data_IF_693898538608
#
_entry.id   IF_693898538608
#
_cell.length_a   1.000
_cell.length_b   1.000
_cell.length_c   1.000
_cell.angle_alpha   90.00
_cell.angle_beta   90.00
_cell.angle_gamma   90.00
#
_symmetry.space_group_name_H-M   'P 1'
#
loop_
_entity.id
_entity.type
_entity.pdbx_description
1 polymer ?
#
# COMPACT_ATOMS: atom_id res chain seq x y z
N UNK A 1 -50.26 43.51 -50.34
CA UNK A 1 -50.37 44.20 -49.16
C UNK A 1 -51.78 42.99 -48.84
N UNK A 2 -51.43 41.47 -47.45
CA UNK A 2 -51.59 41.18 -46.79
C UNK A 2 -51.37 40.10 -45.73
N UNK A 3 -50.72 40.78 -44.62
CA UNK A 3 -49.68 39.74 -43.58
C UNK A 3 -51.03 38.46 -43.21
N UNK A 4 -50.38 37.31 -43.14
CA UNK A 4 -51.05 36.33 -41.94
C UNK A 4 -50.27 36.30 -40.90
N UNK A 5 -50.26 36.33 -39.95
CA UNK A 5 -49.34 35.90 -38.51
C UNK A 5 -49.50 34.78 -38.24
N UNK A 6 -48.70 33.58 -37.90
CA UNK A 6 -48.72 32.46 -37.81
C UNK A 6 -48.52 32.52 -35.45
N UNK A 7 -49.79 32.57 -35.09
CA UNK A 7 -49.43 32.25 -33.25
C UNK A 7 -49.00 31.14 -33.70
N UNK A 8 -47.95 30.94 -32.95
CA UNK A 8 -47.36 29.71 -32.36
C UNK A 8 -48.04 29.84 -30.67
N UNK A 9 -48.90 28.29 -31.04
CA UNK A 9 -49.50 27.87 -29.71
C UNK A 9 -48.88 27.29 -28.57
N UNK A 10 -48.58 27.64 -27.46
CA UNK A 10 -48.06 27.25 -26.45
C UNK A 10 -48.87 25.48 -26.09
N UNK A 11 -47.47 24.26 -25.81
CA UNK A 11 -47.97 23.69 -25.09
C UNK A 11 -46.67 23.64 -23.91
N UNK A 12 -46.80 24.35 -23.14
CA UNK A 12 -45.97 23.90 -21.52
C UNK A 12 -47.12 22.36 -21.13
N UNK A 13 -46.50 21.00 -21.10
CA UNK A 13 -46.98 19.72 -20.32
C UNK A 13 -45.66 20.10 -19.06
N UNK A 14 -46.46 21.13 -18.29
CA UNK A 14 -46.33 21.02 -16.70
C UNK A 14 -47.22 20.04 -16.15
N UNK A 15 -46.48 18.90 -16.10
CA UNK A 15 -47.33 17.57 -15.61
C UNK A 15 -46.90 18.23 -14.13
N UNK A 16 -48.25 18.08 -13.44
CA UNK A 16 -48.65 18.71 -12.19
C UNK A 16 -48.20 17.57 -10.93
N UNK A 17 -46.86 17.58 -10.64
CA UNK A 17 -46.33 17.09 -9.47
C UNK A 17 -47.36 17.15 -7.93
N UNK A 18 -48.12 16.24 -7.81
CA UNK A 18 -48.80 16.77 -6.88
C UNK A 18 -47.87 16.28 -5.82
N UNK A 19 -48.22 17.04 -4.66
CA UNK A 19 -47.09 16.76 -3.42
C UNK A 19 -46.44 15.83 -2.68
N UNK A 20 -45.45 15.96 -3.68
CA UNK A 20 -44.44 14.59 -3.08
C UNK A 20 -43.51 15.35 -1.85
N UNK A 21 -43.85 15.05 -0.63
CA UNK A 21 -43.03 15.10 0.58
C UNK A 21 -41.67 14.71 0.16
N UNK A 22 -40.85 15.92 0.69
CA UNK A 22 -39.32 15.81 0.21
C UNK A 22 -38.80 16.98 -0.08
N UNK A 23 -37.19 17.46 0.40
CA UNK A 23 -36.64 18.25 0.25
C UNK A 23 -35.76 17.76 -1.12
N UNK A 24 -35.72 18.69 -1.81
CA UNK A 24 -35.20 19.14 -2.68
C UNK A 24 -33.28 18.67 -2.89
N UNK A 25 -32.45 17.96 -3.17
CA UNK A 25 -31.23 17.79 -2.55
C UNK A 25 -30.61 17.91 -4.17
N UNK A 26 -31.16 18.60 -5.05
CA UNK A 26 -30.49 18.70 -6.16
C UNK A 26 -29.70 20.25 -5.87
N UNK A 27 -28.26 20.95 -6.49
CA UNK A 27 -28.14 21.46 -6.76
C UNK A 27 -28.24 22.44 -7.48
N UNK A 28 -29.21 22.39 -8.17
CA UNK A 28 -29.80 23.29 -8.99
C UNK A 28 -31.30 23.91 -8.52
N UNK A 29 -31.69 22.88 -7.42
CA UNK A 29 -32.95 23.29 -7.16
C UNK A 29 -34.18 23.43 -7.76
N UNK A 30 -34.17 22.39 -9.04
CA UNK A 30 -34.33 21.96 -9.94
C UNK A 30 -36.07 20.88 -9.76
N UNK A 31 -36.18 20.27 -8.37
CA UNK A 31 -37.09 19.03 -8.50
C UNK A 31 -36.85 17.63 -8.97
N UNK A 32 -35.42 17.51 -9.21
CA UNK A 32 -35.04 16.18 -10.26
C UNK A 32 -34.71 15.27 -9.48
N UNK A 33 -34.36 15.38 -7.75
CA UNK A 33 -34.02 14.45 -6.62
C UNK A 33 -34.56 15.03 -5.09
N UNK A 34 -36.24 14.28 -5.28
CA UNK A 34 -36.35 14.68 -3.67
C UNK A 34 -36.12 13.54 -2.50
N UNK A 35 -35.95 14.06 -1.39
CA UNK A 35 -35.46 12.89 -0.02
C UNK A 35 -36.27 13.22 0.78
N UNK A 36 -36.64 12.15 1.23
CA UNK A 36 -37.34 12.29 2.32
C UNK A 36 -36.59 11.27 3.79
N UNK A 37 -36.41 11.89 4.83
CA UNK A 37 -35.91 11.12 5.85
C UNK A 37 -36.98 10.09 6.48
N UNK A 38 -36.99 8.63 6.68
CA UNK A 38 -37.97 7.71 7.29
C UNK A 38 -36.93 7.38 8.81
N UNK A 39 -36.27 7.09 8.76
CA UNK A 39 -35.20 7.18 10.38
C UNK A 39 -34.14 7.26 10.01
N UNK A 40 -33.81 8.40 11.22
CA UNK A 40 -32.43 9.35 11.24
C UNK A 40 -31.38 8.30 11.59
N UNK A 41 -30.36 8.64 11.02
CA UNK A 41 -28.92 7.80 11.18
C UNK A 41 -28.25 8.15 12.51
N UNK A 42 -26.80 7.64 12.32
CA UNK A 42 -26.26 8.47 13.66
C UNK A 42 -24.85 8.80 13.12
N UNK A 43 -24.29 10.13 14.08
CA UNK A 43 -22.91 10.33 13.46
C UNK A 43 -23.27 11.62 12.86
N UNK A 44 -22.37 12.48 12.42
CA UNK A 44 -22.40 13.81 11.39
C UNK A 44 -21.52 13.69 10.00
N UNK A 45 -20.84 12.32 10.40
CA UNK A 45 -20.51 11.85 9.06
C UNK A 45 -20.93 11.39 8.08
N UNK A 46 -21.00 12.12 6.27
CA UNK A 46 -21.46 11.05 5.49
C UNK A 46 -20.56 10.44 4.46
N UNK A 47 -21.12 9.84 3.68
CA UNK A 47 -20.38 8.96 2.61
C UNK A 47 -20.06 10.21 1.55
N UNK A 48 -18.74 10.22 1.40
CA UNK A 48 -17.85 11.07 0.06
C UNK A 48 -17.75 10.93 -1.36
N UNK A 49 -17.38 11.37 -2.29
CA UNK A 49 -17.00 10.63 -2.79
C UNK A 49 -15.62 9.41 -3.65
N UNK A 50 -15.76 8.91 -3.90
CA UNK A 50 -15.14 7.31 -3.81
C UNK A 50 -15.07 6.57 -2.48
N UNK A 51 -15.80 7.21 -2.08
CA UNK A 51 -16.42 5.83 -0.40
C UNK A 51 -17.04 4.76 -1.24
N UNK A 52 -16.96 3.49 -0.81
CA UNK A 52 -17.43 2.57 -0.96
C UNK A 52 -18.69 2.28 -0.49
N UNK A 53 -19.79 2.12 -0.26
CA UNK A 53 -20.57 2.85 0.11
C UNK A 53 -21.56 1.35 0.24
N UNK A 54 -22.22 0.86 1.55
CA UNK A 54 -23.02 -0.38 1.35
C UNK A 54 -24.40 -0.21 2.01
N UNK A 55 -25.54 -0.66 0.63
CA UNK A 55 -26.81 0.03 1.16
C UNK A 55 -27.75 -1.02 1.13
N UNK A 56 -29.32 -1.37 1.63
CA UNK A 56 -29.99 -2.13 1.07
C UNK A 56 -31.10 -1.06 0.31
N UNK A 57 -31.72 -1.32 -0.43
CA UNK A 57 -32.89 -0.78 -1.32
C UNK A 57 -33.97 -1.76 -1.46
N UNK A 58 -35.22 -0.94 -1.52
CA UNK A 58 -36.18 -1.57 -2.29
C UNK A 58 -36.84 -0.33 -3.91
N UNK A 59 -36.65 -0.67 -4.83
CA UNK A 59 -36.84 0.05 -6.14
C UNK A 59 -38.38 0.47 -6.76
N UNK A 60 -39.56 0.96 -6.72
CA UNK A 60 -40.68 0.94 -7.22
C UNK A 60 -40.63 1.96 -8.42
N UNK A 61 -41.92 1.84 -9.54
CA UNK A 61 -42.49 2.55 -10.38
C UNK A 61 -43.46 3.90 -9.09
N UNK A 62 -43.92 4.84 -9.57
CA UNK A 62 -45.01 5.43 -9.58
C UNK A 62 -46.27 5.11 -9.51
N UNK A 63 -46.45 3.45 -9.84
CA UNK A 63 -47.48 2.45 -9.80
C UNK A 63 -47.65 1.53 -8.24
N UNK A 64 -46.44 2.10 -7.83
CA UNK A 64 -46.21 1.07 -6.60
C UNK A 64 -45.69 -0.56 -6.97
N UNK A 65 -45.16 -0.61 -8.36
CA UNK A 65 -45.06 -1.64 -8.63
C UNK A 65 -43.80 -2.00 -8.70
N UNK A 66 -42.72 -2.87 -7.84
CA UNK A 66 -41.20 -3.10 -7.47
C UNK A 66 -40.57 -3.59 -8.44
N UNK A 67 -39.30 -2.75 -9.20
CA UNK A 67 -39.06 -3.25 -10.39
C UNK A 67 -37.76 -4.44 -9.68
N UNK A 68 -36.73 -3.83 -8.72
CA UNK A 68 -36.11 -4.86 -7.98
C UNK A 68 -35.61 -4.22 -6.20
N UNK A 69 -34.96 -5.02 -5.90
CA UNK A 69 -34.80 -4.95 -4.03
C UNK A 69 -33.24 -5.99 -3.83
N UNK A 70 -32.57 -5.42 -3.36
CA UNK A 70 -31.66 -6.04 -2.74
C UNK A 70 -32.20 -6.64 -1.27
N UNK A 71 -33.21 -6.61 -0.80
CA UNK A 71 -33.99 -7.11 0.42
C UNK A 71 -33.80 -8.83 -0.35
N UNK A 72 -34.48 -8.92 -1.09
CA UNK A 72 -35.25 -10.23 -1.56
C UNK A 72 -34.07 -11.11 -1.83
N UNK A 73 -32.68 -10.51 -2.27
CA UNK A 73 -31.71 -11.03 -2.27
C UNK A 73 -30.81 -11.51 -0.89
N UNK A 74 -31.32 -10.65 0.07
CA UNK A 74 -30.35 -11.07 1.47
C UNK A 74 -29.16 -10.48 1.31
N UNK A 75 -28.73 -9.77 0.82
CA UNK A 75 -27.46 -9.57 0.76
C UNK A 75 -27.61 -7.78 -0.15
N UNK A 76 -26.61 -6.88 0.58
CA UNK A 76 -26.35 -5.68 0.73
C UNK A 76 -25.88 -5.23 -0.55
N UNK A 77 -26.04 -4.07 -1.12
CA UNK A 77 -25.84 -3.87 -2.52
C UNK A 77 -24.41 -2.77 -1.91
N UNK A 78 -23.39 -2.59 -3.15
CA UNK A 78 -22.38 -1.93 -2.57
C UNK A 78 -21.92 -1.53 -3.95
N UNK A 79 -21.51 -0.17 -3.99
CA UNK A 79 -21.08 0.61 -5.07
C UNK A 79 -20.06 2.13 -4.56
N UNK A 80 -19.41 2.56 -5.57
CA UNK A 80 -18.04 3.32 -5.41
C UNK A 80 -19.01 4.89 -5.67
N UNK A 81 -19.62 5.67 -4.43
CA UNK A 81 -20.00 6.77 -4.47
C UNK A 81 -19.62 8.17 -5.54
N UNK A 82 -20.49 8.74 -6.39
CA UNK A 82 -19.96 9.62 -7.38
C UNK A 82 -19.00 9.67 -8.49
N UNK A 83 -19.12 7.78 -8.66
CA UNK A 83 -17.93 7.65 -9.48
C UNK A 83 -19.12 7.13 -11.08
N UNK A 84 -20.56 7.22 -11.07
CA UNK A 84 -21.63 7.13 -12.07
C UNK A 84 -21.61 5.85 -12.24
N UNK A 85 -21.16 4.50 -10.92
CA UNK A 85 -22.20 3.15 -11.36
C UNK A 85 -22.90 2.81 -10.84
N UNK A 86 -23.99 3.96 -10.22
CA UNK A 86 -25.38 3.71 -9.99
C UNK A 86 -26.02 5.24 -10.76
N UNK A 87 -27.41 5.23 -11.10
CA UNK A 87 -27.94 6.46 -11.37
C UNK A 87 -27.39 7.99 -10.75
N UNK A 88 -27.58 9.08 -11.55
CA UNK A 88 -27.64 10.89 -10.75
C UNK A 88 -28.14 10.29 -9.71
N UNK A 89 -29.33 10.00 -9.24
CA UNK A 89 -30.44 10.40 -8.00
C UNK A 89 -29.84 9.84 -7.13
N UNK A 90 -29.13 8.56 -6.90
CA UNK A 90 -28.41 7.46 -6.34
C UNK A 90 -27.17 8.42 -5.93
N UNK A 91 -26.22 8.80 -6.76
CA UNK A 91 -24.96 9.62 -6.32
C UNK A 91 -25.30 11.05 -5.15
N UNK A 92 -26.20 11.87 -5.67
CA UNK A 92 -26.59 12.85 -4.89
C UNK A 92 -27.56 12.22 -3.61
N UNK A 93 -28.26 11.47 -3.52
CA UNK A 93 -29.24 11.35 -2.35
C UNK A 93 -28.40 10.23 -1.35
N UNK A 94 -27.65 9.58 -1.75
CA UNK A 94 -26.42 8.33 -0.60
C UNK A 94 -25.46 9.07 -0.10
N UNK A 95 -25.14 10.49 -1.20
CA UNK A 95 -23.97 11.20 -0.47
C UNK A 95 -24.77 12.29 1.00
N UNK A 96 -25.96 12.44 0.78
CA UNK A 96 -26.39 13.18 2.44
C UNK A 96 -26.76 12.17 3.02
N UNK A 97 -26.72 11.20 3.51
CA UNK A 97 -27.00 9.71 4.49
C UNK A 97 -25.97 9.90 5.70
N UNK A 98 -26.64 9.19 6.52
CA UNK A 98 -25.89 9.07 7.46
C UNK A 98 -26.02 7.78 8.00
N UNK A 99 -24.92 7.43 8.58
CA UNK A 99 -24.75 6.11 8.93
C UNK A 99 -26.16 5.17 9.78
N UNK A 100 -26.54 4.16 9.58
CA UNK A 100 -28.23 3.66 9.48
C UNK A 100 -29.29 4.45 9.10
N UNK A 101 -28.76 5.33 8.16
CA UNK A 101 -30.09 6.43 8.13
C UNK A 101 -31.25 5.56 7.23
N UNK A 102 -32.36 5.63 7.06
CA UNK A 102 -33.40 5.23 6.16
C UNK A 102 -33.77 6.24 5.58
N UNK A 103 -34.16 6.45 4.56
CA UNK A 103 -34.57 7.42 3.74
C UNK A 103 -35.26 6.86 2.30
N UNK A 104 -36.55 7.60 1.90
CA UNK A 104 -37.19 7.55 0.69
C UNK A 104 -36.55 8.79 -0.28
N UNK A 105 -35.87 8.05 -1.78
CA UNK A 105 -35.43 9.04 -2.80
C UNK A 105 -36.43 8.87 -4.25
N UNK A 106 -36.97 10.50 -4.32
CA UNK A 106 -37.87 9.81 -5.35
C UNK A 106 -37.24 10.60 -6.71
N UNK A 107 -36.52 10.34 -8.08
CA UNK A 107 -35.48 10.54 -8.71
C UNK A 107 -36.36 10.83 -10.29
N UNK A 108 -36.31 11.73 -10.73
CA UNK A 108 -36.85 12.22 -12.09
C UNK A 108 -36.00 11.47 -13.29
N UNK A 109 -36.36 11.19 -14.40
CA UNK A 109 -35.92 10.50 -15.12
C UNK A 109 -34.63 11.01 -15.65
N UNK A 110 -34.45 12.16 -15.49
CA UNK A 110 -33.23 13.08 -15.87
C UNK A 110 -31.89 12.52 -14.86
N UNK A 111 -32.39 12.17 -13.40
CA UNK A 111 -31.69 11.38 -13.06
C UNK A 111 -31.66 10.15 -12.53
N UNK A 112 -32.64 9.36 -13.37
CA UNK A 112 -32.48 8.59 -13.48
C UNK A 112 -31.93 7.72 -14.60
N UNK A 113 -33.28 6.82 -15.19
CA UNK A 113 -32.29 6.28 -16.99
C UNK A 113 -33.21 7.22 -17.83
N UNK A 114 -33.27 7.92 -17.96
CA UNK A 114 -33.24 8.93 -19.06
C UNK A 114 -34.89 8.35 -19.82
N UNK A 115 -35.08 9.09 -21.01
CA UNK A 115 -36.19 8.82 -22.12
C UNK A 115 -36.39 7.48 -22.57
N UNK A 116 -34.90 6.86 -22.39
CA UNK A 116 -34.34 5.77 -22.98
C UNK A 116 -35.68 4.54 -21.92
N UNK A 117 -35.18 4.99 -20.72
CA UNK A 117 -35.39 4.05 -19.40
C UNK A 117 -34.64 2.17 -19.13
N UNK A 118 -34.92 1.38 -19.03
CA UNK A 118 -34.15 0.41 -18.73
C UNK A 118 -35.02 -0.94 -18.80
N UNK A 119 -35.52 -1.01 -19.96
CA UNK A 119 -36.37 -2.08 -20.56
C UNK A 119 -36.25 -3.64 -19.94
N UNK A 120 -36.67 -4.54 -20.43
CA UNK A 120 -38.71 -4.39 -20.16
C UNK A 120 -38.83 -3.55 -18.80
N UNK A 121 -37.97 -3.71 -17.79
CA UNK A 121 -38.64 -3.18 -16.45
C UNK A 121 -38.74 -1.73 -15.99
N UNK A 122 -37.91 -1.07 -16.60
CA UNK A 122 -38.41 0.48 -16.37
C UNK A 122 -38.75 1.29 -18.13
N UNK A 123 -39.72 1.48 -17.89
CA UNK A 123 -40.37 2.32 -18.98
C UNK A 123 -39.16 3.98 -19.34
N UNK A 124 -39.45 4.33 -20.36
CA UNK A 124 -38.74 5.30 -21.02
C UNK A 124 -39.97 7.14 -20.19
N UNK A 125 -38.52 7.83 -19.95
CA UNK A 125 -39.40 8.88 -19.25
C UNK A 125 -39.75 8.73 -17.51
N UNK A 126 -39.62 7.41 -17.20
CA UNK A 126 -39.87 7.34 -15.52
C UNK A 126 -39.56 7.58 -14.39
N UNK A 127 -40.32 8.15 -13.60
CA UNK A 127 -40.02 8.46 -12.53
C UNK A 127 -40.00 7.31 -11.13
N UNK A 128 -38.75 6.92 -10.80
CA UNK A 128 -38.55 6.16 -9.59
C UNK A 128 -38.17 6.36 -8.37
N UNK A 129 -38.76 5.81 -7.24
CA UNK A 129 -38.98 5.76 -5.98
C UNK A 129 -38.09 4.89 -5.43
N UNK A 130 -37.59 5.40 -4.87
CA UNK A 130 -36.32 4.40 -3.85
C UNK A 130 -36.46 4.82 -2.27
N UNK A 131 -36.98 3.15 -1.44
CA UNK A 131 -36.29 3.24 -0.34
C UNK A 131 -34.99 2.61 -0.18
N UNK A 132 -34.17 3.14 0.67
CA UNK A 132 -32.63 2.97 0.37
C UNK A 132 -32.33 2.73 2.48
N UNK A 133 -31.51 2.19 2.59
CA UNK A 133 -31.28 2.18 3.99
C UNK A 133 -29.35 2.30 3.72
N UNK A 134 -28.72 3.36 4.70
CA UNK A 134 -27.11 3.27 4.18
C UNK A 134 -26.55 2.30 5.75
N UNK A 135 -26.08 1.30 5.21
CA UNK A 135 -25.42 0.48 6.42
C UNK A 135 -24.29 0.52 7.07
N UNK A 136 -23.30 1.48 6.03
CA UNK A 136 -21.94 1.51 6.29
C UNK A 136 -21.00 2.33 5.21
N UNK A 137 -20.16 2.89 5.39
CA UNK A 137 -19.19 3.21 4.37
C UNK A 137 -18.05 2.79 4.18
N UNK A 138 -16.73 2.72 3.61
CA UNK A 138 -15.09 2.78 3.80
C UNK A 138 -14.84 3.92 2.65
N UNK A 139 -13.75 4.54 3.40
CA UNK A 139 -12.96 5.06 2.28
C UNK A 139 -12.20 4.58 1.21
N UNK A 140 -12.06 5.66 0.40
CA UNK A 140 -11.07 5.00 -1.00
C UNK A 140 -9.74 4.26 -0.63
N UNK A 141 -9.69 3.03 -0.57
CA UNK A 141 -8.22 2.80 -0.49
C UNK A 141 -6.83 3.11 -0.98
N UNK A 142 -6.38 3.87 -0.53
CA UNK A 142 -5.00 4.10 -0.97
C UNK A 142 -3.91 3.56 -0.44
N UNK A 143 -3.92 2.46 0.23
CA UNK A 143 -2.84 1.46 0.64
C UNK A 143 -1.94 1.34 -0.98
N UNK A 144 -0.72 0.59 -0.85
CA UNK A 144 0.02 0.76 -2.05
C UNK A 144 -0.53 -0.70 -2.60
N UNK A 145 -0.82 -2.13 -1.64
CA UNK A 145 -1.38 -3.21 -2.34
C UNK A 145 -2.58 -3.19 -2.26
N UNK A 146 -3.59 -2.19 -2.36
CA UNK A 146 -5.19 -2.09 -2.28
C UNK A 146 -5.40 -3.41 -1.30
N UNK A 147 -5.34 -3.22 -0.13
CA UNK A 147 -5.33 -3.95 0.96
C UNK A 147 -6.46 -3.48 1.88
N UNK A 148 -6.74 -2.22 1.97
CA UNK A 148 -7.55 -1.41 2.72
C UNK A 148 -6.69 -0.81 3.84
N UNK A 149 -5.28 -1.33 4.16
CA UNK A 149 -4.49 -0.96 5.18
C UNK A 149 -4.56 0.69 5.39
N UNK A 150 -5.00 1.90 4.66
CA UNK A 150 -4.80 2.69 4.49
C UNK A 150 -6.12 3.37 3.59
N UNK A 151 -7.88 3.70 4.65
CA UNK A 151 -8.55 4.15 3.94
C UNK A 151 -8.25 5.69 3.99
N UNK A 152 -9.33 6.41 3.09
CA UNK A 152 -9.16 8.07 2.84
C UNK A 152 -10.66 8.41 2.49
N UNK A 153 -11.54 9.08 3.46
CA UNK A 153 -12.71 9.79 2.99
C UNK A 153 -12.33 11.41 3.04
N UNK A 154 -12.89 12.03 1.85
CA UNK A 154 -12.80 13.17 1.41
C UNK A 154 -13.77 14.11 2.00
N UNK A 155 -13.30 14.75 3.08
CA UNK A 155 -14.58 16.22 3.94
C UNK A 155 -14.35 17.43 3.29
N UNK A 156 -13.64 17.88 2.81
CA UNK A 156 -13.46 19.07 2.04
C UNK A 156 -12.46 19.00 1.24
N UNK A 157 -13.18 19.20 -0.28
CA UNK A 157 -12.32 19.14 -1.67
C UNK A 157 -10.76 20.18 -1.69
N UNK A 158 -9.69 19.40 -1.76
CA UNK A 158 -8.49 20.71 -2.26
C UNK A 158 -8.71 21.24 -3.33
N UNK A 159 -7.34 21.97 -3.97
CA UNK A 159 -7.22 22.21 -5.22
C UNK A 159 -6.51 21.42 -6.11
N UNK A 160 -7.34 21.15 -6.94
CA UNK A 160 -7.10 20.55 -8.38
C UNK A 160 -5.57 20.29 -8.63
N UNK A 161 -5.43 19.00 -9.71
CA UNK A 161 -4.44 18.71 -10.25
C UNK A 161 -2.66 18.56 -9.53
N UNK A 162 -2.74 18.59 -8.36
CA UNK A 162 -0.98 18.60 -7.83
C UNK A 162 -1.37 18.21 -6.14
N UNK A 163 -0.19 17.20 -5.57
CA UNK A 163 -0.15 16.71 -4.42
C UNK A 163 0.51 16.68 -4.41
N UNK A 164 1.46 16.38 -3.01
CA UNK A 164 3.08 16.87 -2.85
C UNK A 164 3.81 15.27 -2.51
N UNK A 165 4.43 14.80 -2.63
CA UNK A 165 5.47 13.12 -3.35
C UNK A 165 6.38 13.36 -1.84
N UNK A 166 7.24 12.51 -2.22
CA UNK A 166 8.26 11.66 -0.93
C UNK A 166 9.22 13.03 -1.39
N UNK A 167 9.64 13.48 0.44
CA UNK A 167 10.18 14.10 0.42
C UNK A 167 10.24 15.89 0.46
N UNK A 168 9.09 16.30 0.35
CA UNK A 168 7.94 17.35 -0.24
C UNK A 168 8.02 17.69 1.10
N UNK A 169 7.70 19.43 1.41
CA UNK A 169 7.61 19.70 2.82
C UNK A 169 6.22 20.17 2.65
N UNK A 170 5.63 19.93 3.92
CA UNK A 170 4.17 19.97 3.61
C UNK A 170 3.88 20.38 5.53
N UNK A 171 3.01 21.45 5.51
CA UNK A 171 1.85 21.99 6.64
C UNK A 171 0.93 21.63 6.75
N UNK A 172 0.46 20.43 7.74
CA UNK A 172 -0.98 19.85 8.10
C UNK A 172 -1.33 20.39 9.83
N UNK A 173 -2.46 20.10 9.84
CA UNK A 173 -2.94 19.59 11.14
C UNK A 173 -3.49 18.87 10.88
N UNK A 174 -3.06 17.80 11.97
CA UNK A 174 -3.61 16.67 12.06
C UNK A 174 -3.91 16.26 13.65
N UNK A 175 -5.47 15.52 13.79
CA UNK A 175 -5.88 15.61 15.06
C UNK A 175 -5.82 13.55 14.62
N UNK A 176 -4.90 13.02 15.44
CA UNK A 176 -4.77 11.13 15.71
C UNK A 176 -6.29 11.05 17.08
N UNK A 177 -6.95 10.13 16.73
CA UNK A 177 -8.16 9.75 17.46
C UNK A 177 -7.69 8.27 17.55
N UNK A 178 -8.41 7.75 18.72
CA UNK A 178 -8.36 6.25 18.87
C UNK A 178 -9.41 5.46 19.51
N UNK A 179 -10.67 5.48 18.91
CA UNK A 179 -11.79 4.99 19.79
C UNK A 179 -12.45 6.33 20.21
N UNK A 180 -12.35 7.19 19.34
CA UNK A 180 -13.02 8.43 19.55
C UNK A 180 -12.35 9.56 20.46
N UNK A 181 -11.29 9.01 21.28
CA UNK A 181 -10.11 9.60 22.15
C UNK A 181 -9.06 10.48 21.32
N UNK A 182 -9.04 11.55 21.50
CA UNK A 182 -8.03 12.15 20.90
C UNK A 182 -6.74 11.68 21.69
N UNK A 183 -5.35 11.59 20.97
CA UNK A 183 -4.20 11.24 21.56
C UNK A 183 -3.43 12.20 21.06
N UNK A 184 -3.25 13.14 20.02
CA UNK A 184 -2.71 13.75 18.88
C UNK A 184 -3.81 14.99 18.24
N UNK A 185 -2.96 16.15 18.37
CA UNK A 185 -3.58 17.18 18.16
C UNK A 185 -2.62 18.42 17.57
N UNK A 186 -1.85 18.42 16.66
CA UNK A 186 -0.80 19.76 16.20
C UNK A 186 -0.93 19.72 14.49
N UNK A 187 -0.86 21.49 14.47
CA UNK A 187 -0.85 21.83 13.23
C UNK A 187 1.42 21.74 13.52
N UNK A 188 2.10 21.06 12.49
CA UNK A 188 3.36 20.61 12.23
C UNK A 188 3.55 21.09 10.73
N UNK A 189 4.72 21.36 10.47
CA UNK A 189 5.82 21.12 9.22
C UNK A 189 6.38 20.30 9.29
N UNK A 190 6.22 19.28 8.20
CA UNK A 190 7.74 18.61 8.45
C UNK A 190 7.83 17.22 6.64
N UNK A 191 8.76 17.10 6.54
CA UNK A 191 9.32 16.45 5.15
C UNK A 191 8.42 15.54 5.29
N UNK A 192 7.88 15.11 4.17
CA UNK A 192 6.89 13.81 3.98
C UNK A 192 7.93 12.49 3.69
N UNK A 193 7.77 11.59 4.41
CA UNK A 193 8.83 10.15 4.31
C UNK A 193 9.45 10.42 5.75
N UNK A 194 9.14 11.74 6.51
CA UNK A 194 10.14 11.99 7.64
C UNK A 194 8.87 12.44 8.81
N UNK A 195 7.53 11.78 8.62
CA UNK A 195 6.57 11.91 9.94
C UNK A 195 7.45 11.34 11.35
N UNK A 196 7.92 10.16 11.40
CA UNK A 196 8.19 9.62 12.48
C UNK A 196 8.60 10.71 13.50
N UNK A 197 9.33 11.80 13.05
CA UNK A 197 9.90 13.09 13.78
C UNK A 197 9.06 14.04 14.54
N UNK A 198 7.92 13.93 13.55
CA UNK A 198 6.53 14.69 14.55
C UNK A 198 5.66 13.56 14.83
N UNK A 199 5.89 12.36 15.62
CA UNK A 199 5.17 11.55 16.35
C UNK A 199 4.02 11.46 15.25
N UNK A 200 4.10 11.29 14.03
CA UNK A 200 3.39 10.21 12.97
C UNK A 200 3.78 8.96 12.06
N UNK A 201 2.38 8.18 12.34
CA UNK A 201 2.81 6.95 11.60
C UNK A 201 3.27 7.35 10.33
N UNK A 202 3.90 6.31 9.49
CA UNK A 202 4.01 5.99 8.33
C UNK A 202 2.66 5.81 7.21
N UNK A 203 1.57 5.57 7.75
CA UNK A 203 0.10 5.81 6.96
C UNK A 203 0.17 7.01 6.91
N UNK A 204 0.52 8.46 7.85
CA UNK A 204 -0.01 9.86 7.21
C UNK A 204 0.79 10.24 6.18
N UNK A 205 1.94 9.67 6.25
CA UNK A 205 3.29 10.56 5.20
C UNK A 205 2.83 9.74 3.72
N UNK A 206 2.19 8.75 3.75
CA UNK A 206 1.51 7.82 2.95
C UNK A 206 -0.01 8.14 2.11
N UNK A 207 -0.38 8.88 2.82
CA UNK A 207 -1.90 9.31 3.14
C UNK A 207 -1.66 10.90 2.48
N UNK A 208 -1.02 11.52 2.85
CA UNK A 208 -1.41 12.63 1.97
C UNK A 208 -0.36 12.97 0.99
N UNK A 209 0.58 12.41 0.48
CA UNK A 209 1.06 11.92 -0.88
C UNK A 209 -0.02 12.00 -1.96
N UNK A 210 -1.62 11.54 -1.27
CA UNK A 210 -2.80 11.92 -2.13
C UNK A 210 -3.48 13.09 -1.74
N UNK A 211 -3.29 13.76 -1.18
CA UNK A 211 -3.91 14.79 -0.64
C UNK A 211 -3.73 15.53 -1.78
N UNK A 212 -4.34 17.02 -2.00
CA UNK A 212 -4.27 18.37 -2.40
C UNK A 212 -4.03 19.14 -1.52
N UNK A 213 -3.67 20.45 -2.28
CA UNK A 213 -4.12 21.82 -0.95
C UNK A 213 -5.27 22.11 -0.58
N UNK A 214 -5.44 22.65 0.31
CA UNK A 214 -7.02 22.64 0.96
C UNK A 214 -7.57 21.49 1.24
N UNK A 215 -7.07 20.60 0.93
CA UNK A 215 -8.03 18.85 1.34
C UNK A 215 -8.13 19.11 2.65
N UNK A 216 -9.22 18.43 3.27
CA UNK A 216 -9.18 18.25 4.84
C UNK A 216 -10.23 16.71 4.53
N UNK A 217 -9.33 15.66 5.02
CA UNK A 217 -9.52 14.37 4.88
C UNK A 217 -9.51 13.69 6.59
N UNK A 218 -10.48 12.26 6.46
CA UNK A 218 -9.95 11.56 7.24
C UNK A 218 -9.60 10.38 6.75
N UNK A 219 -8.31 10.32 7.80
CA UNK A 219 -7.32 8.43 7.23
C UNK A 219 -7.47 7.65 8.06
N UNK A 220 -8.10 6.47 7.48
CA UNK A 220 -8.28 5.17 8.45
C UNK A 220 -7.09 4.53 8.52
N UNK A 221 -6.34 3.77 9.51
CA UNK A 221 -4.77 3.45 9.19
C UNK A 221 -5.42 1.92 10.41
N UNK A 222 -4.90 0.64 9.58
CA UNK A 222 -4.95 -0.15 9.98
C UNK A 222 -4.26 -1.44 10.03
N UNK A 223 -4.13 -2.58 10.99
CA UNK A 223 -2.70 -3.77 10.54
C UNK A 223 -1.31 -3.16 11.07
N UNK A 224 -0.56 -3.84 11.14
CA UNK A 224 1.04 -3.44 11.57
C UNK A 224 1.81 -2.37 11.10
N UNK A 225 1.59 -2.71 9.71
CA UNK A 225 2.77 -1.90 8.49
C UNK A 225 2.79 -0.04 8.49
N UNK A 226 1.39 0.12 8.80
CA UNK A 226 1.20 1.81 8.70
C UNK A 226 0.40 2.27 9.07
N UNK A 227 0.48 1.63 10.96
CA UNK A 227 0.13 1.99 12.04
C UNK A 227 1.22 2.15 12.85
N UNK A 228 1.69 2.82 14.26
CA UNK A 228 2.47 2.38 15.26
C UNK A 228 3.19 1.13 15.27
N UNK A 229 2.57 0.47 14.82
CA UNK A 229 2.82 -1.10 15.04
C UNK A 229 2.78 -1.62 16.24
N UNK A 230 3.72 -2.59 16.88
CA UNK A 230 3.88 -3.36 17.77
C UNK A 230 4.25 -2.50 19.53
N UNK A 231 4.94 -1.25 19.31
CA UNK A 231 5.74 -0.49 19.84
C UNK A 231 5.06 1.17 19.75
N UNK A 232 4.03 1.13 20.20
CA UNK A 232 3.59 2.64 19.79
C UNK A 232 4.15 3.81 20.89
N UNK A 233 3.86 5.20 20.64
CA UNK A 233 4.84 6.24 21.36
C UNK A 233 4.30 5.96 22.53
N UNK A 234 4.67 5.46 23.83
CA UNK A 234 3.94 5.64 25.33
C UNK A 234 2.94 6.51 25.64
N UNK A 235 3.36 7.54 25.46
CA UNK A 235 2.41 8.84 25.83
C UNK A 235 0.98 8.99 24.79
N UNK A 236 0.63 8.13 24.04
CA UNK A 236 -0.28 8.14 23.72
C UNK A 236 -0.97 7.54 24.02
N UNK A 237 -0.69 6.60 24.58
CA UNK A 237 -1.45 5.27 25.37
C UNK A 237 -2.32 4.56 24.69
N UNK A 238 -2.07 3.81 23.25
CA UNK A 238 -2.09 3.28 22.29
C UNK A 238 -1.78 1.76 22.70
N UNK A 239 -3.03 0.56 22.31
CA UNK A 239 -2.27 -0.70 22.54
C UNK A 239 -1.67 -1.22 21.20
N UNK A 240 -0.63 -1.85 21.36
CA UNK A 240 0.00 -3.04 20.51
C UNK A 240 -1.26 -3.19 18.82
N UNK A 241 -0.88 -2.46 17.89
CA UNK A 241 -1.11 -2.85 16.62
C UNK A 241 -2.71 -2.36 16.77
N UNK A 242 -2.80 -1.31 17.55
CA UNK A 242 -4.00 0.06 17.51
C UNK A 242 -4.51 0.16 15.92
N UNK A 243 -5.92 -0.41 15.68
CA UNK A 243 -6.69 0.83 14.40
C UNK A 243 -6.65 1.91 14.71
N UNK A 244 -6.01 2.77 13.84
CA UNK A 244 -6.03 4.77 14.57
C UNK A 244 -7.22 5.54 13.28
N UNK A 245 -7.43 6.73 13.07
CA UNK A 245 -8.22 7.28 12.83
C UNK A 245 -7.20 9.15 12.64
N UNK A 246 -7.10 9.45 11.84
CA UNK A 246 -6.58 10.63 11.80
C UNK A 246 -7.43 11.43 10.85
N UNK A 247 -7.51 12.80 11.33
CA UNK A 247 -8.43 14.34 10.32
C UNK A 247 -7.09 14.92 10.51
N UNK A 248 -7.32 14.93 8.76
CA UNK A 248 -5.93 15.57 8.43
C UNK A 248 -6.15 17.11 7.59
N UNK A 249 -5.86 18.25 7.66
CA UNK A 249 -6.25 19.19 6.79
C UNK A 249 -4.53 19.73 6.27
N UNK A 250 -4.32 19.61 4.88
CA UNK A 250 -3.44 19.67 4.41
C UNK A 250 -3.07 21.29 3.95
N UNK A 251 -2.74 22.06 4.67
CA UNK A 251 -2.87 23.52 4.66
C UNK A 251 -2.11 23.94 3.39
N UNK A 252 -0.62 23.93 3.07
CA UNK A 252 0.18 24.29 2.19
C UNK A 252 1.04 23.06 1.79
N UNK A 253 1.99 23.00 0.79
CA UNK A 253 2.77 22.01 0.55
C UNK A 253 4.36 22.75 -0.12
N UNK A 254 5.40 22.67 0.10
CA UNK A 254 6.44 22.55 -1.44
C UNK A 254 6.74 21.25 -1.83
N UNK A 255 6.49 21.26 -3.16
CA UNK A 255 6.83 19.89 -4.00
C UNK A 255 8.31 19.73 -4.03
N UNK A 256 9.21 18.31 -3.59
CA UNK A 256 10.03 18.39 -3.89
C UNK A 256 10.22 18.11 -5.42
N UNK A 257 11.29 18.62 -6.13
CA UNK A 257 12.06 18.81 -7.46
C UNK A 257 12.31 17.36 -8.09
N UNK A 258 11.58 16.39 -8.60
CA UNK A 258 12.06 15.45 -9.58
C UNK A 258 13.44 15.58 -10.28
N UNK A 259 14.33 14.28 -9.75
CA UNK A 259 15.49 14.07 -10.05
C UNK A 259 15.63 15.09 -11.66
N UNK A 260 15.08 14.68 -12.71
CA UNK A 260 15.52 15.12 -13.82
C UNK A 260 15.20 16.74 -14.08
N UNK A 261 14.50 17.22 -13.12
CA UNK A 261 14.41 19.02 -12.74
C UNK A 261 15.39 19.32 -12.45
N UNK A 262 16.03 19.37 -11.62
CA UNK A 262 17.79 19.19 -11.27
C UNK A 262 18.93 19.15 -12.09
N UNK A 263 19.47 20.72 -12.41
CA UNK A 263 21.03 20.32 -12.83
C UNK A 263 21.98 19.31 -12.00
N UNK A 264 22.95 18.80 -12.91
CA UNK A 264 24.42 18.25 -11.93
C UNK A 264 24.75 18.45 -10.91
N UNK A 265 24.70 20.00 -10.53
CA UNK A 265 25.42 20.58 -9.43
C UNK A 265 23.79 20.59 -8.18
N UNK A 266 22.74 21.05 -8.87
CA UNK A 266 22.43 21.07 -7.48
C UNK A 266 21.26 19.90 -7.38
N UNK A 267 21.97 18.41 -8.38
CA UNK A 267 21.73 17.21 -7.69
C UNK A 267 22.74 16.78 -6.61
N UNK A 268 24.25 17.01 -6.59
CA UNK A 268 25.38 17.18 -5.87
C UNK A 268 24.87 17.69 -4.65
N UNK A 269 24.73 18.78 -4.38
CA UNK A 269 23.84 19.81 -3.38
C UNK A 269 23.24 19.06 -2.74
N UNK A 270 21.78 18.49 -3.33
CA UNK A 270 20.70 17.86 -2.93
C UNK A 270 21.63 16.41 -2.02
N UNK A 271 22.20 15.43 -2.23
CA UNK A 271 22.34 14.46 -2.46
C UNK A 271 23.97 14.59 -1.21
N UNK A 272 24.33 15.19 -0.80
CA UNK A 272 25.59 16.22 0.01
C UNK A 272 24.83 16.29 1.20
N UNK A 273 23.32 17.05 0.74
CA UNK A 273 22.02 17.61 2.34
C UNK A 273 21.76 16.24 2.83
N UNK A 274 21.36 15.23 1.38
CA UNK A 274 20.68 13.90 1.90
C UNK A 274 21.48 12.76 2.91
N UNK A 275 22.74 12.97 2.70
CA UNK A 275 24.19 12.13 3.05
C UNK A 275 24.04 12.57 4.53
N UNK A 276 23.99 13.83 4.64
CA UNK A 276 24.38 14.61 6.18
C UNK A 276 23.06 13.91 7.11
N UNK A 277 21.82 14.43 6.48
CA UNK A 277 20.45 14.08 6.81
C UNK A 277 20.52 12.48 7.43
N UNK A 278 20.74 11.53 6.46
CA UNK A 278 20.77 10.24 6.57
C UNK A 278 21.98 10.03 7.62
N UNK A 279 22.90 10.54 8.13
CA UNK A 279 24.15 10.36 8.88
C UNK A 279 23.77 10.47 10.29
N UNK A 280 23.05 11.56 10.64
CA UNK A 280 22.25 12.39 11.97
C UNK A 280 21.12 11.07 12.04
N UNK A 281 20.11 10.68 11.21
CA UNK A 281 19.42 9.49 11.56
C UNK A 281 19.71 8.26 11.81
N UNK A 282 20.94 7.71 11.16
CA UNK A 282 21.87 6.66 11.27
C UNK A 282 22.55 6.83 12.83
N UNK A 283 22.95 7.78 13.40
CA UNK A 283 23.62 7.96 14.91
C UNK A 283 22.58 8.19 15.48
N UNK A 284 20.95 8.70 15.49
CA UNK A 284 20.26 8.75 15.88
C UNK A 284 19.26 6.87 16.70
N UNK A 285 19.85 6.16 15.70
CA UNK A 285 19.21 4.54 15.55
C UNK A 285 17.95 4.53 14.88
N UNK A 286 17.82 5.61 13.81
CA UNK A 286 16.44 5.55 13.11
C UNK A 286 17.03 5.17 11.40
N UNK A 287 17.27 3.79 11.44
CA UNK A 287 17.81 2.56 10.61
C UNK A 287 16.77 2.71 8.84
N UNK A 288 15.45 3.36 9.37
CA UNK A 288 14.54 3.33 8.08
C UNK A 288 14.76 4.59 7.35
N UNK A 289 14.74 5.66 8.06
CA UNK A 289 14.94 6.99 7.66
C UNK A 289 16.45 7.33 7.19
N UNK A 290 17.59 6.89 7.89
CA UNK A 290 18.95 6.85 7.15
C UNK A 290 18.78 5.99 6.28
N UNK A 291 18.34 4.93 5.81
CA UNK A 291 18.34 4.16 4.61
C UNK A 291 17.44 4.80 3.68
N UNK A 292 16.62 5.56 3.64
CA UNK A 292 15.54 6.00 2.46
C UNK A 292 16.38 7.71 2.47
N UNK A 293 17.57 8.11 3.29
CA UNK A 293 18.19 9.26 2.43
C UNK A 293 19.59 9.08 2.18
N UNK A 294 20.19 7.83 2.00
CA UNK A 294 21.09 6.91 1.50
C UNK A 294 20.62 6.33 0.37
N UNK A 295 19.69 5.79 -0.09
CA UNK A 295 18.88 5.65 -1.30
C UNK A 295 18.73 7.37 -2.11
N UNK A 296 18.42 7.80 -1.59
CA UNK A 296 18.32 9.29 -1.91
C UNK A 296 19.42 9.83 -2.82
N UNK A 297 20.68 9.76 -2.32
CA UNK A 297 22.08 9.98 -2.67
C UNK A 297 21.85 9.19 -3.89
N UNK A 298 22.14 8.06 -3.63
CA UNK A 298 21.92 7.08 -5.57
C UNK A 298 21.21 7.65 -6.22
N UNK A 299 19.50 7.62 -5.63
CA UNK A 299 19.24 7.88 -7.11
C UNK A 299 19.03 9.37 -7.98
N UNK A 300 19.81 10.07 -6.98
CA UNK A 300 20.32 11.55 -7.86
C UNK A 300 21.44 11.40 -8.39
N UNK A 301 22.38 10.41 -8.11
CA UNK A 301 23.85 10.30 -8.56
C UNK A 301 24.55 9.12 -9.93
N UNK A 302 23.38 8.23 -9.14
CA UNK A 302 23.80 6.93 -10.07
C UNK A 302 23.83 7.08 -11.40
N UNK A 303 22.99 7.88 -11.94
CA UNK A 303 22.63 8.17 -13.63
C UNK A 303 22.88 9.62 -13.81
N UNK A 304 23.78 10.04 -13.10
CA UNK A 304 24.18 11.47 -13.48
C UNK A 304 25.60 11.22 -14.19
N UNK A 305 25.90 11.05 -15.16
CA UNK A 305 26.92 11.15 -16.21
C UNK A 305 26.98 12.70 -16.97
N UNK A 306 26.51 13.79 -16.83
CA UNK A 306 27.07 14.90 -17.44
C UNK A 306 27.99 15.67 -16.76
N UNK A 307 28.38 15.55 -15.34
CA UNK A 307 29.58 15.82 -14.76
C UNK A 307 30.59 15.42 -14.94
N UNK A 308 31.68 16.71 -15.32
CA UNK A 308 33.16 16.15 -15.53
C UNK A 308 34.13 16.93 -14.72
N UNK A 309 35.43 16.46 -14.91
CA UNK A 309 36.59 16.97 -14.24
C UNK A 309 36.19 16.90 -12.54
N UNK A 310 36.39 17.92 -11.38
CA UNK A 310 35.96 18.61 -10.15
C UNK A 310 34.86 17.63 -9.84
N UNK A 311 33.91 18.09 -11.11
CA UNK A 311 31.96 17.89 -10.14
C UNK A 311 32.11 16.28 -10.85
N UNK A 312 32.50 16.06 -11.44
CA UNK A 312 32.86 14.59 -11.61
C UNK A 312 33.37 13.27 -9.89
N UNK A 313 34.77 13.98 -10.03
CA UNK A 313 34.92 13.61 -8.45
C UNK A 313 34.10 13.90 -7.54
N UNK A 314 33.53 14.96 -7.66
CA UNK A 314 32.76 14.94 -6.11
C UNK A 314 31.46 13.87 -6.25
N UNK A 315 31.03 13.57 -7.32
CA UNK A 315 30.07 12.89 -7.50
C UNK A 315 30.18 11.45 -7.28
N UNK A 316 31.44 11.02 -7.45
CA UNK A 316 31.72 9.52 -7.31
C UNK A 316 31.86 9.49 -5.84
N UNK A 317 32.55 10.47 -5.72
CA UNK A 317 32.61 10.08 -3.87
C UNK A 317 31.12 10.63 -3.13
N UNK A 318 30.48 11.05 -3.57
CA UNK A 318 29.25 11.34 -2.66
C UNK A 318 28.41 10.36 -3.10
N UNK A 319 28.65 9.11 -4.82
CA UNK A 319 27.66 8.28 -4.31
C UNK A 319 28.29 7.04 -3.99
N UNK A 320 29.62 7.10 -3.56
CA UNK A 320 30.73 5.87 -3.51
C UNK A 320 30.23 5.88 -1.42
N UNK A 321 29.70 7.08 -1.18
CA UNK A 321 29.50 7.24 0.49
C UNK A 321 27.80 6.78 0.43
N UNK A 322 27.17 7.35 -0.62
CA UNK A 322 25.54 6.72 -0.76
C UNK A 322 25.73 4.93 -0.31
N UNK A 323 26.33 4.65 -1.16
CA UNK A 323 27.02 3.10 -1.12
C UNK A 323 27.32 2.24 0.33
N UNK A 324 28.15 2.58 0.54
CA UNK A 324 28.81 2.69 1.63
C UNK A 324 27.95 2.84 2.82
N UNK A 325 27.69 3.79 2.97
CA UNK A 325 26.77 4.01 4.31
C UNK A 325 25.17 3.32 3.89
N UNK A 326 25.03 3.02 2.74
CA UNK A 326 23.65 2.27 2.78
C UNK A 326 23.73 0.64 2.72
N UNK A 327 25.12 0.50 2.36
CA UNK A 327 25.21 -1.17 2.69
C UNK A 327 25.40 -1.67 4.05
N UNK A 328 25.91 -0.44 5.09
CA UNK A 328 25.83 -0.01 6.23
C UNK A 328 24.88 -0.35 7.31
N UNK A 329 24.12 0.57 6.41
CA UNK A 329 22.04 0.08 7.16
C UNK A 329 21.58 -0.78 6.93
N UNK A 330 21.98 -1.45 5.75
CA UNK A 330 21.19 -2.47 5.75
C UNK A 330 21.72 -3.98 5.92
N UNK A 331 23.22 -4.39 6.82
CA UNK A 331 23.86 -5.10 7.58
C UNK A 331 23.65 -4.92 8.55
N UNK A 332 23.48 -3.85 9.45
CA UNK A 332 22.93 -3.81 10.45
C UNK A 332 20.93 -3.98 11.04
N UNK A 333 20.53 -4.33 9.83
CA UNK A 333 19.07 -4.96 9.53
C UNK A 333 19.39 -6.09 8.92
N UNK A 334 20.50 -7.08 9.17
CA UNK A 334 20.46 -8.31 8.69
C UNK A 334 19.70 -8.48 7.58
N UNK A 335 19.55 -7.47 6.51
CA UNK A 335 19.45 -7.36 5.17
C UNK A 335 20.18 -7.63 4.03
N UNK A 336 21.30 -9.03 4.43
CA UNK A 336 22.85 -9.06 3.49
C UNK A 336 22.48 -9.22 2.13
N UNK A 337 21.54 -9.26 1.77
CA UNK A 337 21.05 -9.19 0.24
C UNK A 337 21.75 -7.89 -0.43
N UNK A 338 20.65 -6.85 0.22
CA UNK A 338 20.86 -5.73 -0.03
C UNK A 338 22.22 -5.34 0.45
N UNK A 339 23.01 -5.50 1.39
CA UNK A 339 23.97 -5.34 1.88
C UNK A 339 25.10 -5.34 0.86
N UNK A 340 24.88 -6.78 0.13
CA UNK A 340 26.38 -7.25 -1.05
C UNK A 340 26.09 -6.31 -2.22
N UNK A 341 24.56 -6.35 -2.28
CA UNK A 341 24.55 -5.46 -3.68
C UNK A 341 24.60 -3.82 -3.87
N UNK A 342 24.70 -3.18 -2.35
CA UNK A 342 25.32 -1.93 -2.44
C UNK A 342 26.92 -2.04 -1.93
N UNK A 343 27.25 -2.89 -1.53
CA UNK A 343 28.96 -3.34 -1.67
C UNK A 343 29.65 -3.49 -3.08
N UNK A 344 28.77 -3.96 -4.08
CA UNK A 344 29.19 -4.47 -5.32
C UNK A 344 29.38 -2.91 -6.10
N UNK A 345 28.16 -2.70 -5.85
CA UNK A 345 28.17 -0.97 -6.98
C UNK A 345 28.94 0.03 -5.78
N UNK A 346 29.21 0.20 -4.71
CA UNK A 346 30.67 0.81 -4.29
C UNK A 346 31.89 0.26 -4.74
N UNK A 347 32.22 -0.93 -5.11
CA UNK A 347 33.30 -1.63 -5.80
C UNK A 347 33.20 -1.20 -7.59
N UNK A 348 32.66 -1.16 -7.39
CA UNK A 348 31.95 -0.80 -9.36
C UNK A 348 32.93 0.52 -9.42
N UNK A 349 32.87 1.73 -8.58
CA UNK A 349 33.29 3.09 -8.45
C UNK A 349 35.10 2.68 -7.78
N UNK A 350 35.03 2.28 -6.46
CA UNK A 350 36.68 1.81 -6.23
C UNK A 350 36.79 0.89 -6.03
N UNK A 351 37.71 0.02 -6.64
CA UNK A 351 37.53 -1.52 -6.47
C UNK A 351 38.59 -1.85 -5.57
N UNK A 352 39.13 -0.95 -4.85
CA UNK A 352 39.71 -1.20 -3.56
C UNK A 352 39.49 -0.56 -2.16
N UNK A 353 37.89 -0.40 -2.52
CA UNK A 353 37.53 -0.11 -1.51
C UNK A 353 37.58 -1.27 0.05
N UNK A 354 37.95 -0.74 1.01
CA UNK A 354 38.32 -1.85 1.95
C UNK A 354 36.61 -2.30 2.76
N UNK A 355 36.69 -0.99 3.10
CA UNK A 355 35.16 -1.03 3.88
C UNK A 355 33.52 -1.82 2.93
N UNK A 356 34.33 -1.59 1.78
CA UNK A 356 32.74 -2.16 0.79
C UNK A 356 33.27 -4.29 1.11
N UNK A 357 34.50 -4.05 0.73
CA UNK A 357 35.20 -5.87 0.78
C UNK A 357 34.49 -6.29 2.11
N UNK A 358 35.24 -5.58 3.31
CA UNK A 358 34.45 -6.15 4.79
C UNK A 358 33.21 -6.51 4.61
N UNK A 359 32.28 -5.36 4.34
CA UNK A 359 31.26 -5.42 4.92
C UNK A 359 30.37 -6.77 3.64
N UNK A 360 30.38 -6.57 2.70
CA UNK A 360 30.72 -7.89 1.44
C UNK A 360 30.82 -9.01 2.26
N UNK A 361 32.17 -9.22 2.80
CA UNK A 361 32.35 -10.81 3.48
C UNK A 361 31.39 -11.26 4.57
N UNK A 362 31.56 -10.05 5.26
CA UNK A 362 30.48 -10.33 6.50
C UNK A 362 28.90 -10.77 6.16
N UNK A 363 28.63 -10.11 5.38
CA UNK A 363 27.34 -10.32 5.06
C UNK A 363 26.99 -11.87 4.10
N UNK A 364 28.27 -12.12 3.00
CA UNK A 364 28.33 -13.60 2.89
C UNK A 364 28.85 -14.72 4.28
N UNK A 365 29.55 -14.06 5.41
CA UNK A 365 29.85 -15.31 5.74
C UNK A 365 28.04 -15.33 6.64
N UNK A 366 27.24 -14.24 6.54
CA UNK A 366 26.01 -14.32 7.26
C UNK A 366 25.13 -15.41 6.27
N UNK A 367 25.24 -15.26 5.23
CA UNK A 367 25.04 -16.27 4.39
C UNK A 367 25.10 -17.67 4.21
N UNK A 368 26.36 -18.04 4.94
CA UNK A 368 27.20 -19.13 5.00
C UNK A 368 27.90 -19.52 3.71
N UNK A 369 28.08 -18.60 2.56
CA UNK A 369 28.78 -18.42 1.54
C UNK A 369 30.05 -18.02 2.23
N UNK A 370 30.47 -19.06 2.85
CA UNK A 370 32.09 -18.76 3.66
C UNK A 370 33.22 -18.79 2.65
N UNK A 371 32.95 -20.14 1.64
CA UNK A 371 34.27 -19.84 1.04
C UNK A 371 34.26 -18.13 -0.09
N UNK A 372 33.24 -17.72 -0.29
CA UNK A 372 33.51 -16.40 -1.10
C UNK A 372 33.78 -15.11 0.00
N UNK A 373 33.64 -15.67 1.23
CA UNK A 373 33.41 -14.62 2.31
C UNK A 373 35.43 -14.57 2.23
N UNK A 374 36.23 -15.66 2.54
CA UNK A 374 37.31 -15.40 2.77
C UNK A 374 37.90 -15.25 1.39
N UNK A 375 37.35 -15.36 0.14
CA UNK A 375 37.99 -14.61 -0.56
C UNK A 375 38.01 -12.93 -0.90
N UNK A 376 36.86 -12.19 -0.14
CA UNK A 376 36.65 -11.01 -0.22
C UNK A 376 37.51 -10.82 0.85
N UNK A 377 37.79 -10.96 1.81
CA UNK A 377 39.02 -11.28 2.94
C UNK A 377 40.22 -11.01 2.85
N UNK A 378 40.58 -12.05 1.98
CA UNK A 378 41.77 -11.83 1.31
C UNK A 378 42.35 -10.94 0.52
N UNK A 379 41.37 -10.13 -0.15
CA UNK A 379 40.97 -8.81 -0.65
C UNK A 379 41.61 -7.99 -0.28
N UNK A 380 40.52 -7.86 1.03
CA UNK A 380 41.17 -6.72 1.90
C UNK A 380 42.60 -6.99 2.47
N UNK A 381 43.18 -8.23 3.04
CA UNK A 381 44.22 -8.25 3.38
C UNK A 381 45.29 -7.99 1.94
N UNK A 382 45.00 -8.03 0.98
CA UNK A 382 45.71 -7.45 -0.53
C UNK A 382 45.71 -5.97 -0.01
N UNK A 383 44.96 -5.25 -0.19
CA UNK A 383 44.92 -4.16 0.00
C UNK A 383 45.57 -3.38 1.51
N UNK A 384 45.04 -3.51 2.57
CA UNK A 384 45.69 -3.79 3.97
C UNK A 384 46.00 -4.77 4.68
N UNK A 385 47.77 -5.20 4.72
CA UNK A 385 48.07 -6.30 5.19
C UNK A 385 48.35 -6.40 6.46
N UNK A 386 48.27 -4.87 7.13
CA UNK A 386 47.72 -4.71 8.52
C UNK A 386 46.27 -4.80 9.61
N UNK A 387 45.51 -5.22 8.48
CA UNK A 387 44.40 -5.66 8.62
C UNK A 387 43.91 -6.67 10.06
N UNK A 388 44.33 -6.82 11.14
CA UNK A 388 44.08 -8.02 11.85
C UNK A 388 42.03 -8.17 12.61
N UNK A 389 41.67 -7.42 11.87
CA UNK A 389 39.99 -7.88 11.35
C UNK A 389 39.21 -8.71 10.87
N UNK A 390 40.14 -8.45 9.04
CA UNK A 390 40.60 -9.22 8.25
C UNK A 390 41.08 -10.81 8.29
N UNK A 391 41.70 -10.69 8.64
CA UNK A 391 42.63 -12.14 9.43
C UNK A 391 42.23 -12.56 10.43
N UNK A 392 41.76 -12.30 11.55
CA UNK A 392 40.98 -13.08 12.21
C UNK A 392 39.55 -13.44 11.60
N UNK A 393 38.91 -12.78 11.22
CA UNK A 393 37.32 -12.92 10.05
C UNK A 393 37.90 -14.38 9.03
N UNK A 394 38.81 -14.64 8.86
CA UNK A 394 39.54 -15.66 8.03
C UNK A 394 39.54 -16.76 8.50
N UNK A 395 40.06 -16.69 9.43
CA UNK A 395 40.21 -17.94 10.93
C UNK A 395 39.01 -18.23 11.48
N UNK A 396 38.03 -17.69 11.41
CA UNK A 396 36.84 -18.00 12.24
C UNK A 396 36.23 -18.59 11.00
N UNK A 397 35.98 -17.85 9.44
CA UNK A 397 35.73 -18.88 8.38
C UNK A 397 35.79 -19.99 8.28
N UNK A 398 37.10 -20.08 8.07
CA UNK A 398 38.27 -21.74 7.49
C UNK A 398 37.54 -22.30 8.90
N UNK A 399 37.52 -22.05 10.11
CA UNK A 399 37.29 -23.05 11.17
C UNK A 399 35.45 -23.63 10.98
N UNK A 400 34.46 -22.66 10.83
CA UNK A 400 33.12 -22.85 10.34
C UNK A 400 33.35 -23.73 8.79
N UNK A 401 33.87 -23.23 8.19
CA UNK A 401 33.69 -24.21 6.81
C UNK A 401 34.62 -25.90 6.97
N UNK A 402 35.44 -26.04 7.83
CA UNK A 402 35.66 -27.27 8.28
C UNK A 402 34.64 -27.72 8.75
N UNK A 403 33.59 -27.41 9.58
CA UNK A 403 32.59 -27.88 10.57
C UNK A 403 31.38 -27.65 9.46
N UNK A 404 31.23 -27.20 8.36
CA UNK A 404 30.46 -27.36 7.19
C UNK A 404 30.77 -28.59 6.62
N UNK A 405 32.01 -28.80 6.37
CA UNK A 405 32.21 -29.96 5.35
C UNK A 405 32.24 -31.44 5.99
N UNK A 406 32.54 -31.42 7.47
CA UNK A 406 32.20 -32.48 8.14
C UNK A 406 31.02 -32.83 8.75
N UNK A 407 30.15 -31.70 8.90
CA UNK A 407 28.59 -32.12 9.12
C UNK A 407 28.02 -33.18 7.50
N UNK A 408 28.49 -32.34 6.22
CA UNK A 408 28.09 -32.52 5.04
C UNK A 408 28.52 -34.14 4.73
N UNK A 409 29.96 -34.34 5.17
CA UNK A 409 30.40 -35.64 5.59
C UNK A 409 29.78 -36.50 6.06
N UNK A 410 29.68 -36.21 7.38
CA UNK A 410 28.22 -36.89 8.41
C UNK A 410 27.33 -37.66 7.47
N UNK A 411 26.47 -36.20 6.86
CA UNK A 411 24.88 -36.29 6.26
C UNK A 411 25.49 -37.36 4.99
N UNK A 412 26.11 -37.27 4.02
CA UNK A 412 26.55 -38.02 2.89
C UNK A 412 26.41 -39.10 3.07
N UNK A 413 27.67 -39.55 4.57
CA UNK A 413 27.84 -41.14 4.80
C UNK A 413 26.67 -41.64 5.59
N UNK A 414 25.75 -41.48 6.21
CA UNK A 414 24.31 -41.79 6.77
C UNK A 414 23.16 -41.69 5.87
N UNK A 415 23.05 -41.19 4.35
CA UNK A 415 22.26 -40.91 2.95
C UNK A 415 22.91 -42.05 2.78
N UNK A 416 23.97 -42.42 2.60
CA UNK A 416 24.43 -43.37 1.70
C UNK A 416 24.16 -44.96 2.19
N UNK A 417 24.32 -44.83 3.63
CA UNK A 417 23.88 -46.16 4.60
C UNK A 417 22.65 -46.36 4.15
N UNK A 418 21.44 -45.30 4.26
CA UNK A 418 20.36 -45.91 4.24
C UNK A 418 19.64 -45.99 2.81
N UNK A 419 20.48 -45.85 1.99
CA UNK A 419 20.56 -46.09 0.44
C UNK A 419 20.54 -47.29 0.31
N UNK A 420 21.95 -48.07 0.88
CA UNK A 420 22.48 -49.10 0.36
C UNK A 420 21.62 -50.15 1.50
N UNK A 421 21.37 -50.05 2.31
CA UNK A 421 20.33 -50.25 3.15
C UNK A 421 18.91 -50.63 3.07
N UNK A 422 18.04 -49.61 2.03
CA UNK A 422 16.88 -49.93 1.34
C UNK A 422 17.50 -50.85 -0.19
N UNK A 423 18.32 -50.66 -0.52
CA UNK A 423 18.72 -51.83 -2.01
C UNK A 423 18.64 -53.07 -1.17
N UNK A 424 19.32 -53.60 -0.21
CA UNK A 424 19.41 -54.50 0.18
C UNK A 424 18.09 -54.92 0.95
N UNK A 425 16.86 -54.30 1.16
CA UNK A 425 15.75 -54.66 1.25
C UNK A 425 14.97 -54.89 -0.19
N UNK A 426 15.10 -54.08 -0.83
CA UNK A 426 13.96 -54.19 -2.34
C UNK A 426 14.62 -55.23 -2.54
N UNK A 427 16.42 -55.90 -2.82
CA UNK A 427 16.98 -57.21 -3.68
C UNK A 427 16.17 -58.60 -2.73
N UNK A 428 15.92 -58.42 -1.28
CA UNK A 428 15.81 -59.08 -0.75
C UNK A 428 14.15 -59.53 -0.72
N UNK A 429 13.26 -58.47 -1.07
CA UNK A 429 11.63 -58.83 -1.30
C UNK A 429 11.53 -59.30 -2.89
N UNK A 430 12.22 -59.41 -4.37
CA UNK A 430 12.45 -59.97 -5.32
C UNK A 430 12.83 -61.39 -5.19
N UNK A 431 13.89 -61.62 -4.21
CA UNK A 431 14.36 -63.42 -3.62
C UNK A 431 13.15 -64.11 -2.91
N UNK A 432 11.80 -63.80 -2.53
CA UNK A 432 10.88 -63.93 -2.04
C UNK A 432 10.18 -64.43 -2.42
N UNK A 433 9.71 -64.83 -3.99
CA UNK A 433 8.59 -65.59 -3.99
C UNK A 433 9.21 -67.56 -4.42
N UNK A 434 8.99 -68.03 -3.81
CA UNK A 434 8.75 -69.39 -3.26
C UNK A 434 9.64 -70.33 -4.46
N UNK A 435 9.85 -71.36 -3.88
CA UNK A 435 9.92 -72.73 -4.86
C UNK A 435 8.94 -73.52 -3.91
N UNK A 436 7.59 -74.56 -5.05
CA UNK A 436 7.10 -74.87 -4.85
C UNK A 436 7.70 -76.40 -4.45
N UNK A 437 7.71 -76.85 -3.52
CA UNK A 437 7.38 -78.28 -3.00
C UNK A 437 6.64 -79.20 -3.26
N UNK A 438 6.84 -80.41 -3.53
CA UNK A 438 5.92 -81.62 -4.14
C UNK A 438 4.84 -82.15 -3.07
N UNK A 439 4.04 -82.41 -3.72
CA UNK A 439 2.97 -83.78 -2.80
C UNK A 439 2.65 -84.53 -4.24
N UNK A 440 2.79 -85.71 -3.52
CA UNK A 440 1.88 -86.82 -4.48
C UNK A 440 0.86 -87.45 -3.38
N UNK A 441 -0.41 -87.62 -3.88
CA UNK A 441 -1.13 -88.78 -2.95
C UNK A 441 -1.23 -89.71 -3.63
N UNK A 442 -1.30 -90.90 -2.75
CA UNK A 442 -1.72 -92.61 -3.00
C UNK A 442 -2.32 -92.92 -4.60
N UNK A 443 -1.75 -93.99 -4.50
CA UNK A 443 -2.74 -95.08 -5.52
C UNK A 443 -4.10 -95.10 -5.21
N UNK A 444 -5.48 -95.25 -6.35
CA UNK A 444 -6.37 -96.39 -6.19
C UNK A 444 -6.43 -96.88 -7.36
N UNK A 445 -6.50 -97.94 -7.60
CA UNK A 445 -6.91 -99.22 -8.00
C UNK A 445 -8.22 -98.96 -8.60
N UNK A 446 -9.04 -99.36 -9.41
CA UNK A 446 -9.99 -100.19 -9.83
C UNK A 446 -10.63 -99.88 -11.01
N UNK A 447 -10.32 -100.62 -12.29
CA UNK A 447 -11.67 -100.86 -13.95
C UNK A 447 -11.97 -99.34 -14.60
#
# INVERSE_FOLDING_TARGET
MDNIERGRGETSKHVNMAAVDGIDITPEKNGGVLKKVLVEGTGELHPSKGDTVYVHYVGTLQNGEQFDSSRDRSEPFNFTLGNGQVIKGWDLGVATMKKGEKCDLICRADYAYGENGSPPKIPGGATLKFEIELLSWQGEDISPDRDGTITRSIIVEGEKYSSPTEGSTVKVCAVGSYNGRVFYDKEISFILGEGSEVGLPEGVDRALRRFNKGEKSTVHLKGSRFTFGATPPPEYNLPSHAEIDFTLFLKEYEKMKASWELTGDEKLDAAEAAKERGTMFFKQGKMRLATAKYMRVIELLEYEKSLENEAKSRRDALLLAGYLNSALVYAKQDETVECIKNCDKALEIDPKCVKALYRKALALQEQNDVDEAITEYKKVLEYEPENKAAAAQIVACKKKLAEIREKEKKRYKGMFEKFTAKEKIETNEDLGTTPMETESPKSEVVN
#
